data_IF_181231610577
#
_entry.id   IF_181231610577
#
_cell.length_a   1.000
_cell.length_b   1.000
_cell.length_c   1.000
_cell.angle_alpha   90.00
_cell.angle_beta   90.00
_cell.angle_gamma   90.00
#
_symmetry.space_group_name_H-M   'P 1'
#
loop_
_entity.id
_entity.type
_entity.pdbx_description
1 polymer ?
#
# COMPACT_ATOMS: atom_id res chain seq x y z
N UNK A 1 5.99 6.39 -24.03
CA UNK A 1 6.90 7.39 -23.69
C UNK A 1 8.38 7.13 -23.50
N UNK A 2 9.12 7.17 -24.75
CA UNK A 2 10.74 7.21 -23.78
C UNK A 2 10.88 8.29 -23.25
N UNK A 3 12.04 7.70 -22.48
CA UNK A 3 12.87 8.57 -21.47
C UNK A 3 13.61 9.79 -22.50
N UNK A 4 13.66 10.62 -22.01
CA UNK A 4 15.04 11.87 -22.46
C UNK A 4 16.03 11.88 -21.49
N UNK A 5 16.92 12.39 -21.77
CA UNK A 5 18.59 12.21 -20.88
C UNK A 5 18.00 13.31 -19.78
N UNK A 6 17.37 14.42 -19.63
CA UNK A 6 16.62 14.99 -19.03
C UNK A 6 15.52 14.37 -17.69
N UNK A 7 15.13 13.73 -18.40
CA UNK A 7 14.22 12.65 -17.32
C UNK A 7 14.85 11.83 -16.38
N UNK A 8 15.63 11.00 -17.34
CA UNK A 8 16.61 9.70 -16.64
C UNK A 8 17.47 10.89 -15.04
N UNK A 9 17.69 11.95 -15.63
CA UNK A 9 18.63 12.56 -14.68
C UNK A 9 18.13 13.17 -13.74
N UNK A 10 16.32 13.61 -13.58
CA UNK A 10 15.66 14.13 -12.89
C UNK A 10 15.09 12.73 -12.27
N UNK A 11 14.54 11.56 -12.10
CA UNK A 11 14.64 10.51 -11.85
C UNK A 11 16.34 10.00 -10.78
N UNK A 12 17.28 9.98 -11.21
CA UNK A 12 18.73 10.25 -10.49
C UNK A 12 18.85 10.74 -9.69
N UNK A 13 18.47 12.24 -9.96
CA UNK A 13 18.31 13.24 -8.24
C UNK A 13 17.62 13.61 -7.65
N UNK A 14 16.02 13.00 -8.06
CA UNK A 14 15.21 12.35 -6.83
C UNK A 14 15.08 11.10 -6.43
N UNK A 15 15.94 9.84 -7.14
CA UNK A 15 16.43 8.79 -5.87
C UNK A 15 17.28 9.26 -4.86
N UNK A 16 18.44 10.11 -5.56
CA UNK A 16 19.58 10.81 -4.46
C UNK A 16 18.91 11.37 -3.26
N UNK A 17 17.95 12.70 -3.59
CA UNK A 17 17.47 12.99 -2.81
C UNK A 17 16.75 12.13 -1.48
N UNK A 18 15.91 11.55 -2.61
CA UNK A 18 15.18 10.57 -1.54
C UNK A 18 15.88 9.42 -0.18
N UNK A 19 16.90 8.77 -0.82
CA UNK A 19 17.68 8.11 -0.36
C UNK A 19 18.72 9.27 1.06
N UNK A 20 19.15 10.42 0.89
CA UNK A 20 19.75 11.47 1.75
C UNK A 20 18.90 11.54 2.70
N UNK A 21 17.19 11.48 2.37
CA UNK A 21 15.70 12.22 3.13
C UNK A 21 15.92 10.98 4.60
N UNK A 22 15.72 10.01 3.67
CA UNK A 22 15.46 8.47 4.26
C UNK A 22 16.87 8.09 5.31
N UNK A 23 18.15 8.91 4.89
CA UNK A 23 19.25 8.03 5.58
C UNK A 23 19.24 7.17 7.06
N UNK A 24 18.42 8.06 7.75
CA UNK A 24 17.99 7.69 9.32
C UNK A 24 17.52 5.97 9.45
N UNK A 25 16.46 5.57 8.66
CA UNK A 25 16.14 4.32 8.16
C UNK A 25 17.07 3.37 7.98
N UNK A 26 18.41 3.58 7.06
CA UNK A 26 19.20 3.00 7.21
C UNK A 26 19.48 1.80 8.60
N UNK A 27 20.07 3.38 9.27
CA UNK A 27 20.24 2.08 10.99
C UNK A 27 19.11 1.96 12.13
N UNK A 28 17.90 2.25 11.35
CA UNK A 28 16.85 1.80 12.42
C UNK A 28 16.88 0.20 12.69
N UNK A 29 16.56 -0.32 13.80
CA UNK A 29 16.43 -1.33 14.10
C UNK A 29 14.69 -1.91 13.97
N UNK A 30 14.33 -2.84 14.20
CA UNK A 30 12.75 -3.84 14.49
C UNK A 30 11.71 -2.51 15.39
N UNK A 31 11.08 -2.64 14.30
CA UNK A 31 10.22 -1.77 15.02
C UNK A 31 8.44 -2.74 15.16
N UNK A 32 7.97 -2.39 16.26
CA UNK A 32 6.50 -2.90 16.40
C UNK A 32 6.31 -4.90 16.46
N UNK A 33 5.87 -4.74 14.88
CA UNK A 33 5.39 -6.21 14.58
C UNK A 33 6.52 -6.84 13.80
N UNK A 34 7.85 -6.43 13.29
CA UNK A 34 8.61 -6.57 12.76
C UNK A 34 8.86 -7.93 12.89
N UNK A 35 9.68 -8.28 13.97
CA UNK A 35 10.27 -9.48 14.24
C UNK A 35 9.19 -10.68 14.38
N UNK A 36 7.24 -10.36 14.24
CA UNK A 36 6.29 -11.18 14.01
C UNK A 36 6.16 -11.52 12.02
N UNK A 37 7.01 -10.68 11.89
CA UNK A 37 7.26 -11.02 10.21
C UNK A 37 8.54 -11.75 9.81
N UNK A 38 9.34 -11.53 10.53
CA UNK A 38 10.93 -11.59 9.78
C UNK A 38 12.10 -12.31 10.84
N UNK A 39 11.10 -12.84 12.03
CA UNK A 39 11.69 -13.93 13.15
C UNK A 39 11.33 -15.25 12.95
N UNK A 40 10.61 -15.06 12.32
CA UNK A 40 9.90 -16.57 11.84
C UNK A 40 10.58 -18.18 11.64
N UNK A 41 10.81 -19.03 11.79
CA UNK A 41 11.70 -20.47 11.11
C UNK A 41 11.54 -20.64 10.11
N UNK A 42 10.54 -20.21 9.02
CA UNK A 42 9.96 -20.21 8.01
C UNK A 42 10.67 -19.68 6.97
N UNK A 43 11.05 -18.56 7.32
CA UNK A 43 12.07 -17.75 6.09
C UNK A 43 13.68 -18.49 6.49
N UNK A 44 14.25 -19.40 7.27
CA UNK A 44 15.13 -20.07 7.07
C UNK A 44 14.83 -21.40 6.28
N UNK A 45 14.34 -21.92 5.83
CA UNK A 45 14.37 -23.30 4.90
C UNK A 45 13.80 -22.94 4.09
N UNK A 46 13.60 -23.77 3.08
CA UNK A 46 13.13 -24.50 1.58
C UNK A 46 11.57 -24.62 1.96
N UNK A 47 11.55 -25.61 2.85
CA UNK A 47 9.92 -26.34 3.39
C UNK A 47 9.47 -25.01 3.79
N UNK A 48 9.82 -24.49 4.56
CA UNK A 48 9.69 -23.19 5.06
C UNK A 48 8.85 -21.95 3.93
N UNK A 49 9.45 -21.51 2.88
CA UNK A 49 8.74 -20.93 1.47
C UNK A 49 7.87 -22.53 0.97
N UNK A 50 7.90 -23.44 0.86
CA UNK A 50 6.37 -23.88 0.48
C UNK A 50 5.43 -23.37 1.29
N UNK A 51 5.59 -23.59 2.75
CA UNK A 51 4.84 -23.35 3.55
C UNK A 51 4.03 -21.56 3.72
N UNK A 52 4.96 -21.29 3.21
CA UNK A 52 4.27 -19.85 3.01
C UNK A 52 3.64 -19.60 1.74
N UNK A 53 3.57 -20.43 1.32
CA UNK A 53 2.86 -20.36 -0.11
C UNK A 53 1.26 -21.07 0.26
N UNK A 54 1.02 -22.62 0.62
CA UNK A 54 0.46 -23.57 0.86
C UNK A 54 -0.40 -23.30 2.21
N UNK A 55 0.50 -23.29 3.15
CA UNK A 55 -0.30 -23.28 4.41
C UNK A 55 -0.37 -22.46 5.12
N UNK A 56 -1.44 -21.64 5.25
CA UNK A 56 -2.56 -20.43 5.74
C UNK A 56 -1.99 -20.38 7.23
N UNK A 57 -2.16 -19.26 7.56
CA UNK A 57 -1.49 -18.82 8.76
C UNK A 57 0.08 -19.51 9.19
N UNK A 58 0.86 -19.53 8.40
CA UNK A 58 2.24 -20.03 8.37
C UNK A 58 2.67 -18.67 9.03
N UNK A 59 2.03 -17.50 8.53
CA UNK A 59 3.00 -16.42 9.02
C UNK A 59 2.27 -15.19 9.69
N UNK A 60 2.52 -14.43 10.48
CA UNK A 60 1.37 -13.17 10.95
C UNK A 60 0.19 -12.93 9.84
N UNK A 61 0.58 -12.61 8.78
CA UNK A 61 -0.53 -12.44 7.74
C UNK A 61 -0.41 -12.86 6.46
N UNK A 62 -1.13 -13.82 6.21
CA UNK A 62 -0.99 -14.39 4.68
C UNK A 62 -0.70 -13.65 3.55
N UNK A 63 0.41 -13.55 2.90
CA UNK A 63 1.08 -12.59 2.35
C UNK A 63 2.00 -13.33 1.32
N UNK A 64 2.09 -14.44 0.53
CA UNK A 64 2.73 -15.24 0.60
C UNK A 64 3.99 -14.42 -0.34
N UNK A 65 4.15 -13.03 -1.00
CA UNK A 65 4.92 -13.07 -1.91
C UNK A 65 5.38 -11.99 -0.97
N UNK A 66 4.81 -10.93 -0.04
CA UNK A 66 5.16 -10.64 0.95
C UNK A 66 6.56 -11.28 1.72
N UNK A 67 6.24 -12.67 2.14
CA UNK A 67 7.27 -13.28 3.22
C UNK A 67 7.88 -13.84 1.97
N UNK A 68 7.71 -14.10 0.84
CA UNK A 68 8.68 -14.65 0.28
C UNK A 68 10.01 -13.85 -0.16
N UNK A 69 9.75 -12.37 -0.10
CA UNK A 69 10.72 -11.21 0.23
C UNK A 69 11.44 -11.37 0.86
N UNK A 70 10.71 -11.57 2.35
CA UNK A 70 11.36 -11.47 3.65
C UNK A 70 12.50 -13.04 3.63
N UNK A 71 11.74 -14.02 3.16
CA UNK A 71 12.86 -15.44 2.61
C UNK A 71 13.58 -15.08 1.65
N UNK A 72 13.85 -14.50 0.77
CA UNK A 72 15.05 -14.04 0.17
C UNK A 72 15.99 -13.30 0.53
N UNK A 73 15.45 -12.24 1.80
CA UNK A 73 16.39 -11.29 2.26
C UNK A 73 17.19 -12.19 3.45
N UNK A 74 16.70 -12.75 4.22
CA UNK A 74 17.22 -13.84 4.88
C UNK A 74 18.26 -14.64 4.25
N UNK A 75 18.04 -15.24 3.12
CA UNK A 75 19.16 -15.61 2.34
C UNK A 75 20.32 -15.01 1.90
N UNK A 76 20.22 -13.78 1.33
CA UNK A 76 21.06 -12.52 0.81
C UNK A 76 22.18 -12.17 1.92
N UNK A 77 21.28 -11.33 3.40
CA UNK A 77 22.23 -10.80 4.22
C UNK A 77 22.00 -11.18 6.18
N UNK A 78 21.11 -12.93 6.17
CA UNK A 78 20.73 -13.13 6.88
C UNK A 78 20.15 -12.15 8.31
N UNK A 79 20.56 -12.17 9.40
CA UNK A 79 20.09 -11.62 10.32
C UNK A 79 20.18 -10.04 10.15
N UNK A 80 20.80 -9.42 9.32
CA UNK A 80 21.09 -7.84 9.23
C UNK A 80 19.89 -7.35 8.65
N UNK A 81 19.52 -6.29 9.61
CA UNK A 81 18.58 -5.79 9.60
C UNK A 81 18.45 -4.65 8.46
N UNK A 82 19.53 -4.00 8.02
CA UNK A 82 19.86 -2.66 7.04
C UNK A 82 19.42 -3.27 5.61
N UNK A 83 19.74 -4.98 5.41
CA UNK A 83 18.69 -4.93 4.48
C UNK A 83 17.86 -5.26 3.61
N UNK A 84 16.62 -5.22 4.97
CA UNK A 84 15.11 -4.92 5.27
C UNK A 84 14.90 -3.31 4.64
N UNK A 85 15.63 -2.63 5.88
CA UNK A 85 15.13 -0.87 5.01
C UNK A 85 15.80 -0.53 4.01
N UNK A 86 16.65 -1.39 3.42
CA UNK A 86 17.27 -0.75 1.95
C UNK A 86 16.33 -1.30 1.05
N UNK A 87 15.79 -2.46 1.31
CA UNK A 87 14.47 -3.23 -0.02
C UNK A 87 13.46 -2.17 0.08
N UNK A 88 12.88 -1.86 1.65
CA UNK A 88 11.93 -0.53 1.37
C UNK A 88 12.20 0.57 0.61
N UNK A 89 13.27 0.95 0.81
CA UNK A 89 13.89 2.60 0.36
C UNK A 89 13.26 2.29 -0.84
N UNK A 90 13.75 0.97 -2.04
CA UNK A 90 14.03 0.79 -2.76
C UNK A 90 12.80 0.71 -3.86
N UNK A 91 12.06 0.20 -3.05
CA UNK A 91 10.54 -0.18 -3.26
C UNK A 91 9.75 1.24 -3.34
N UNK A 92 10.18 2.07 -2.18
CA UNK A 92 9.57 3.28 -2.33
C UNK A 92 10.15 4.24 -3.99
N UNK A 93 10.89 4.38 -3.91
CA UNK A 93 11.72 4.76 -4.97
C UNK A 93 11.20 4.12 -6.38
N UNK A 94 10.77 2.82 -6.27
CA UNK A 94 9.91 2.20 -7.47
C UNK A 94 8.27 2.83 -7.46
N UNK A 95 7.66 3.20 -6.07
CA UNK A 95 6.68 3.84 -6.11
C UNK A 95 7.20 5.82 -6.96
N UNK A 96 7.70 6.16 -6.51
CA UNK A 96 8.22 7.28 -7.12
C UNK A 96 8.27 7.55 -8.21
N UNK A 97 8.98 6.91 -8.88
CA UNK A 97 9.13 7.18 -10.47
C UNK A 97 7.85 6.65 -11.17
N UNK A 98 7.04 5.56 -10.74
CA UNK A 98 6.00 5.32 -11.71
C UNK A 98 4.49 6.32 -10.99
N UNK A 99 4.86 6.79 -10.06
CA UNK A 99 3.88 7.92 -9.76
C UNK A 99 4.24 9.03 -10.85
N UNK A 100 5.17 9.41 -11.04
CA UNK A 100 5.55 10.27 -11.91
C UNK A 100 5.31 9.86 -13.51
N UNK A 101 5.59 8.27 -13.57
CA UNK A 101 4.79 8.50 -14.97
C UNK A 101 3.38 7.98 -15.10
N UNK A 102 2.78 7.67 -14.15
CA UNK A 102 1.65 7.87 -14.21
C UNK A 102 0.90 8.89 -14.65
N UNK A 103 1.56 10.41 -13.74
CA UNK A 103 0.60 11.67 -13.51
C UNK A 103 1.67 12.38 -14.50
N UNK A 104 2.33 12.02 -15.43
CA UNK A 104 2.88 12.65 -16.90
C UNK A 104 1.87 11.69 -17.71
N UNK A 105 1.84 10.55 -17.82
CA UNK A 105 0.84 9.57 -18.87
C UNK A 105 -0.41 10.15 -18.84
N UNK A 106 -0.82 10.66 -17.41
CA UNK A 106 -2.39 11.70 -17.18
C UNK A 106 -2.23 12.77 -17.55
N UNK A 107 -1.03 13.74 -18.16
CA UNK A 107 -0.97 14.61 -18.95
C UNK A 107 -1.65 15.70 -17.65
N UNK A 108 -1.40 15.47 -16.22
CA UNK A 108 -1.53 16.15 -15.22
C UNK A 108 -0.58 16.85 -14.92
N UNK A 109 -0.92 18.56 -14.95
CA UNK A 109 0.64 19.73 -14.87
C UNK A 109 1.45 19.01 -13.15
N UNK A 110 2.59 19.39 -13.37
CA UNK A 110 3.22 19.59 -12.32
C UNK A 110 3.87 17.88 -11.83
N UNK A 111 3.84 16.96 -12.85
CA UNK A 111 4.44 15.66 -12.32
C UNK A 111 5.55 15.59 -11.39
N UNK A 112 6.44 15.71 -11.63
CA UNK A 112 7.41 16.45 -11.28
C UNK A 112 7.15 16.96 -9.57
N UNK A 113 6.84 17.94 -9.43
CA UNK A 113 5.99 18.33 -8.39
C UNK A 113 5.53 17.35 -7.40
N UNK A 114 4.58 17.02 -8.01
CA UNK A 114 3.78 15.56 -7.43
C UNK A 114 4.96 14.36 -6.58
N UNK A 115 6.11 14.03 -8.26
CA UNK A 115 6.73 12.76 -7.63
C UNK A 115 7.46 13.24 -6.41
N UNK A 116 8.17 14.35 -6.15
CA UNK A 116 8.78 15.11 -5.92
C UNK A 116 7.66 15.20 -4.36
N UNK A 117 6.81 15.79 -4.20
CA UNK A 117 6.26 15.46 -2.31
C UNK A 117 6.15 14.27 -2.24
N UNK A 118 5.33 13.24 -3.50
CA UNK A 118 5.01 11.69 -2.75
C UNK A 118 6.46 10.95 -2.59
N UNK A 119 7.81 11.59 -3.00
CA UNK A 119 9.07 10.57 -2.50
C UNK A 119 9.26 11.57 -0.71
N UNK A 120 9.33 12.73 -0.97
CA UNK A 120 9.89 13.59 0.87
C UNK A 120 9.11 13.30 1.63
N UNK A 121 7.51 13.31 1.51
CA UNK A 121 5.89 13.68 2.18
C UNK A 121 6.80 13.02 3.46
N UNK A 122 6.64 13.50 4.82
CA UNK A 122 6.67 12.66 5.93
C UNK A 122 5.77 11.36 6.52
N UNK A 123 4.61 11.63 5.89
CA UNK A 123 3.80 10.66 5.94
C UNK A 123 3.65 9.29 5.38
N UNK A 124 5.03 9.37 4.23
CA UNK A 124 6.00 8.16 3.86
C UNK A 124 6.84 7.37 4.86
N UNK A 125 7.35 8.15 5.61
CA UNK A 125 8.13 7.47 6.72
C UNK A 125 8.50 6.32 7.19
N UNK A 126 6.62 5.79 7.48
CA UNK A 126 6.25 4.49 8.15
C UNK A 126 6.72 3.35 6.82
N UNK A 127 6.49 3.83 5.37
CA UNK A 127 6.54 3.02 4.12
C UNK A 127 8.11 2.70 4.41
N UNK A 128 9.15 3.35 4.38
CA UNK A 128 10.56 3.40 4.55
C UNK A 128 10.97 2.56 6.30
N UNK A 129 10.54 3.46 6.78
CA UNK A 129 11.09 2.32 8.33
C UNK A 129 10.83 1.94 8.97
N UNK A 130 9.93 1.45 8.75
CA UNK A 130 9.08 -0.09 9.07
C UNK A 130 9.02 -1.30 8.40
N UNK A 131 9.54 -2.12 8.73
CA UNK A 131 10.08 -3.10 7.97
C UNK A 131 8.53 -3.76 7.50
N UNK A 132 7.65 -4.75 8.74
CA UNK A 132 6.65 -4.70 8.16
C UNK A 132 5.71 -4.20 7.53
N UNK A 133 5.41 -2.55 7.04
CA UNK A 133 5.14 -1.80 6.22
C UNK A 133 5.37 -2.33 4.87
N UNK A 134 6.33 -3.47 4.64
CA UNK A 134 6.49 -3.48 2.71
C UNK A 134 5.36 -4.34 2.53
N UNK A 135 4.65 -4.46 2.82
CA UNK A 135 3.45 -5.20 2.10
C UNK A 135 2.63 -4.01 1.41
N UNK A 136 2.38 -2.78 2.59
CA UNK A 136 1.73 -1.68 1.84
C UNK A 136 2.97 -1.04 0.70
N UNK A 137 4.27 -1.20 0.55
CA UNK A 137 5.02 -0.52 -0.50
C UNK A 137 5.24 -1.50 -1.64
N UNK A 138 5.64 -3.04 -1.19
CA UNK A 138 5.18 -3.76 -2.36
C UNK A 138 4.33 -3.95 -2.98
N UNK A 139 3.31 -4.13 -2.46
CA UNK A 139 1.62 -3.89 -3.29
C UNK A 139 1.64 -2.76 -3.92
N UNK A 140 2.13 -1.87 -3.25
CA UNK A 140 2.27 -0.26 -4.16
C UNK A 140 2.91 -0.09 -5.35
N UNK A 141 4.33 -0.54 -5.42
CA UNK A 141 4.85 -0.98 -6.35
C UNK A 141 3.88 -1.33 -7.85
N UNK A 142 3.54 -2.62 -7.65
CA UNK A 142 2.42 -3.60 -8.36
C UNK A 142 1.70 -2.82 -8.32
N UNK A 143 0.78 -2.51 -8.02
CA UNK A 143 -0.32 -1.61 -8.29
C UNK A 143 -0.17 -0.65 -9.06
N UNK A 144 0.80 0.40 -8.41
CA UNK A 144 0.94 1.69 -10.15
C UNK A 144 1.53 0.82 -10.85
N UNK A 145 2.54 -0.33 -11.04
CA UNK A 145 2.71 -0.64 -12.59
C UNK A 145 1.78 -1.09 -13.25
N UNK A 146 1.10 -2.59 -11.91
CA UNK A 146 -0.42 -2.67 -13.16
C UNK A 146 -1.76 -1.49 -13.85
N UNK A 147 -1.68 -0.52 -12.89
CA UNK A 147 -2.04 0.99 -13.53
C UNK A 147 -1.49 1.22 -14.68
N UNK A 148 0.11 1.42 -14.52
CA UNK A 148 0.60 2.22 -15.76
C UNK A 148 0.52 1.43 -17.13
N UNK A 149 0.80 0.09 -16.85
CA UNK A 149 -0.10 -1.25 -17.98
C UNK A 149 -1.29 -1.49 -18.69
N UNK A 150 -2.06 -0.85 -17.48
CA UNK A 150 -3.32 -1.12 -17.64
C UNK A 150 -4.01 0.35 -18.43
N UNK A 151 -3.22 1.56 -18.17
CA UNK A 151 -3.87 2.73 -18.80
C UNK A 151 -3.06 2.69 -20.00
N UNK A 152 -1.77 2.05 -20.65
CA UNK A 152 -1.08 1.21 -21.69
C UNK A 152 -2.23 0.46 -22.74
N UNK A 153 -2.73 -0.19 -22.31
CA UNK A 153 -3.93 -1.23 -22.73
C UNK A 153 -5.23 -0.53 -22.93
N UNK A 154 -5.26 0.15 -22.26
CA UNK A 154 -6.81 1.49 -23.00
C UNK A 154 -6.19 2.03 -24.16
N UNK A 155 -5.25 2.49 -24.27
CA UNK A 155 -4.70 3.56 -25.23
C UNK A 155 -4.75 2.21 -26.63
N UNK A 156 -3.99 0.81 -26.81
CA UNK A 156 -3.55 0.54 -27.92
C UNK A 156 -4.26 -1.37 -27.82
N UNK A 157 -5.27 -1.07 -26.77
CA UNK A 157 -5.82 -2.48 -26.52
C UNK A 157 -4.97 -3.99 -27.05
N UNK A 158 -3.80 -3.66 -26.41
CA UNK A 158 -2.95 -4.69 -26.95
C UNK A 158 -2.72 -5.42 -25.44
N UNK A 159 -2.93 -7.19 -26.11
CA UNK A 159 -2.64 -7.97 -25.04
C UNK A 159 -1.69 -8.06 -23.80
N UNK A 160 -0.49 -8.04 -24.73
CA UNK A 160 0.25 -7.85 -23.73
C UNK A 160 0.42 -7.03 -22.50
N UNK A 161 0.02 -5.95 -22.82
CA UNK A 161 -0.15 -4.53 -22.00
C UNK A 161 -1.30 -5.16 -20.87
N UNK A 162 -2.12 -5.74 -21.58
CA UNK A 162 -3.22 -6.71 -20.22
C UNK A 162 -3.29 -7.16 -19.64
N UNK A 163 -1.93 -8.80 -19.79
CA UNK A 163 -1.35 -9.55 -19.31
C UNK A 163 -0.52 -9.30 -18.02
N UNK A 164 0.32 -8.60 -19.13
CA UNK A 164 1.15 -7.60 -17.60
C UNK A 164 0.50 -6.70 -16.64
N UNK A 165 -0.56 -5.96 -16.97
CA UNK A 165 -1.30 -5.49 -15.81
C UNK A 165 -2.14 -6.49 -14.83
N UNK A 166 -3.04 -7.05 -15.61
CA UNK A 166 -3.27 -8.57 -14.76
C UNK A 166 -1.92 -9.50 -13.61
N UNK A 167 -1.22 -9.42 -14.43
CA UNK A 167 -0.50 -10.38 -13.92
C UNK A 167 0.46 -9.91 -12.86
N UNK A 168 0.73 -8.50 -12.88
CA UNK A 168 1.06 -7.17 -11.91
C UNK A 168 0.22 -7.04 -10.55
N UNK A 169 -1.11 -6.91 -10.89
CA UNK A 169 -2.02 -6.67 -10.12
C UNK A 169 -2.44 -7.87 -9.04
N UNK A 170 -2.22 -9.22 -9.90
CA UNK A 170 -2.12 -10.46 -9.04
C UNK A 170 -0.86 -10.49 -8.51
N UNK A 171 0.55 -9.99 -8.38
CA UNK A 171 1.71 -9.99 -7.57
C UNK A 171 1.01 -9.54 -6.49
N UNK A 172 0.46 -8.31 -6.52
CA UNK A 172 -0.01 -6.91 -5.91
C UNK A 172 -1.12 -7.43 -4.40
N UNK A 173 -1.57 -8.26 -5.09
CA UNK A 173 -3.18 -9.03 -3.88
C UNK A 173 -1.98 -10.05 -3.09
N UNK A 174 -1.00 -10.82 -3.90
CA UNK A 174 -0.32 -11.70 -2.51
C UNK A 174 0.55 -11.13 -2.39
N UNK A 175 0.82 -9.44 -2.49
CA UNK A 175 1.41 -8.91 -1.32
C UNK A 175 0.89 -8.30 -0.56
N UNK A 176 -0.48 -7.37 -0.90
CA UNK A 176 -1.08 -7.24 0.25
C UNK A 176 -2.56 -7.12 -0.13
N UNK A 177 -3.83 -7.75 -0.07
CA UNK A 177 -4.80 -7.37 -0.32
C UNK A 177 -5.64 -6.56 -0.45
N UNK A 178 -5.04 -5.34 -0.10
CA UNK A 178 -5.69 -3.88 0.12
C UNK A 178 -5.71 -3.37 -1.06
N UNK A 179 -4.81 -3.42 -1.75
CA UNK A 179 -5.32 -2.87 -3.63
C UNK A 179 -6.27 -3.86 -4.48
N UNK A 180 -7.27 -4.18 -3.92
CA UNK A 180 -8.57 -4.93 -4.62
C UNK A 180 -9.48 -3.28 -4.81
N UNK A 181 -9.02 -2.38 -4.42
CA UNK A 181 -9.29 -1.12 -5.11
C UNK A 181 -9.14 -0.38 -6.36
N UNK A 182 -8.05 -1.15 -6.67
CA UNK A 182 -7.37 -0.78 -8.11
C UNK A 182 -8.57 -0.73 -9.32
N UNK A 183 -9.12 -1.94 -9.54
CA UNK A 183 -10.34 -1.73 -10.84
C UNK A 183 -11.19 -0.85 -10.80
N UNK A 184 -11.35 -0.61 -9.13
CA UNK A 184 -12.30 1.28 -9.14
C UNK A 184 -11.90 2.27 -8.87
N UNK A 185 -10.50 2.48 -8.87
CA UNK A 185 -9.35 4.13 -9.37
C UNK A 185 -9.30 3.57 -10.70
N UNK A 186 -9.03 2.86 -11.60
CA UNK A 186 -9.15 2.85 -12.87
C UNK A 186 -10.24 3.01 -13.25
N UNK A 187 -11.76 2.68 -12.71
CA UNK A 187 -12.95 3.31 -13.64
C UNK A 187 -13.28 5.01 -13.40
N UNK A 188 -12.80 5.36 -12.03
CA UNK A 188 -12.71 6.71 -11.60
C UNK A 188 -11.70 7.80 -12.70
N UNK A 189 -10.37 6.89 -13.27
CA UNK A 189 -9.57 7.77 -13.73
C UNK A 189 -10.06 8.04 -15.09
N UNK A 190 -11.43 6.82 -15.69
CA UNK A 190 -11.60 6.67 -17.25
C UNK A 190 -12.89 7.61 -17.22
N UNK A 191 -13.59 7.70 -16.27
CA UNK A 191 -14.85 8.57 -15.71
C UNK A 191 -14.21 10.02 -15.87
N UNK A 192 -13.45 10.14 -15.46
CA UNK A 192 -12.80 11.49 -14.93
C UNK A 192 -12.19 11.80 -16.47
N UNK A 193 -11.07 11.32 -17.31
CA UNK A 193 -10.88 11.44 -18.51
C UNK A 193 -11.62 11.97 -19.81
N UNK A 194 -13.03 11.13 -19.63
CA UNK A 194 -13.98 10.87 -20.49
C UNK A 194 -15.60 11.47 -20.03
N UNK A 195 -15.60 11.69 -19.31
CA UNK A 195 -17.04 11.95 -18.85
C UNK A 195 -17.66 10.93 -18.65
N UNK A 196 -17.54 10.09 -18.72
CA UNK A 196 -18.29 8.84 -19.11
C UNK A 196 -17.51 7.56 -19.09
N UNK A 197 -18.27 6.45 -18.54
CA UNK A 197 -17.67 4.85 -18.12
C UNK A 197 -18.82 4.39 -19.28
N UNK A 198 -18.22 3.69 -20.76
CA UNK A 198 -18.31 2.89 -21.29
C UNK A 198 -18.44 1.70 -20.66
N UNK A 199 -19.48 0.43 -20.54
CA UNK A 199 -19.83 -0.84 -19.88
C UNK A 199 -17.91 -1.44 -21.39
N UNK A 200 -18.41 -1.86 -22.44
CA UNK A 200 -18.03 -2.46 -23.17
C UNK A 200 -15.89 -2.39 -23.43
N UNK A 201 -16.23 -0.86 -23.11
CA UNK A 201 -15.01 -0.40 -23.29
C UNK A 201 -14.22 -0.11 -21.73
N UNK A 202 -14.94 0.14 -20.91
CA UNK A 202 -13.90 -0.06 -19.52
C UNK A 202 -14.35 -1.04 -18.71
N UNK A 203 -15.92 -1.54 -18.50
CA UNK A 203 -16.30 -2.28 -17.05
C UNK A 203 -15.88 -3.64 -18.02
N UNK A 204 -15.92 -4.60 -18.95
CA UNK A 204 -15.89 -5.76 -19.24
C UNK A 204 -14.68 -6.12 -18.95
N UNK A 205 -13.23 -5.47 -19.36
CA UNK A 205 -12.01 -5.80 -19.37
C UNK A 205 -11.21 -5.64 -17.86
N UNK A 206 -12.43 -5.16 -16.98
CA UNK A 206 -12.13 -5.11 -15.85
C UNK A 206 -12.95 -6.05 -14.58
N UNK A 207 -13.59 -6.96 -15.31
CA UNK A 207 -14.39 -8.40 -14.93
C UNK A 207 -13.46 -9.17 -14.04
N UNK A 208 -12.35 -9.61 -14.59
CA UNK A 208 -11.03 -10.62 -14.27
C UNK A 208 -10.25 -9.99 -13.07
N UNK A 209 -10.15 -8.39 -13.40
CA UNK A 209 -9.61 -7.67 -11.41
C UNK A 209 -10.91 -7.64 -10.29
N UNK A 210 -12.10 -7.52 -10.62
CA UNK A 210 -13.00 -7.55 -9.80
C UNK A 210 -13.05 -9.23 -9.31
N UNK A 211 -13.64 -10.24 -10.32
CA UNK A 211 -12.72 -11.47 -9.72
C UNK A 211 -11.92 -11.54 -8.68
N UNK A 212 -10.80 -11.47 -9.09
CA UNK A 212 -9.63 -11.93 -7.80
C UNK A 212 -9.57 -10.97 -7.08
N UNK A 213 -10.31 -9.37 -6.95
CA UNK A 213 -10.06 -9.02 -6.38
C UNK A 213 -11.43 -9.39 -4.88
N UNK A 214 -12.82 -9.46 -5.35
CA UNK A 214 -13.58 -10.24 -4.41
C UNK A 214 -13.05 -12.06 -4.31
N UNK A 215 -12.61 -12.77 -4.69
CA UNK A 215 -11.48 -13.91 -4.23
C UNK A 215 -10.37 -13.51 -3.23
N UNK A 216 -9.68 -12.81 -3.25
CA UNK A 216 -8.46 -11.85 -2.26
C UNK A 216 -9.11 -11.57 -1.04
N UNK A 217 -10.38 -10.77 -1.63
CA UNK A 217 -11.09 -10.19 -0.02
C UNK A 217 -11.46 -11.49 0.46
N UNK A 218 -12.31 -12.32 0.13
CA UNK A 218 -13.12 -13.29 0.57
C UNK A 218 -12.00 -14.04 1.54
N UNK A 219 -10.58 -14.66 0.53
CA UNK A 219 -9.72 -15.38 1.08
C UNK A 219 -9.04 -14.59 2.88
N UNK A 220 -8.78 -13.54 2.67
CA UNK A 220 -8.52 -12.51 3.69
C UNK A 220 -9.54 -12.60 4.74
N UNK A 221 -10.82 -12.09 4.32
CA UNK A 221 -11.56 -12.63 5.34
C UNK A 221 -11.59 -14.30 6.47
N UNK A 222 -11.74 -15.46 5.72
CA UNK A 222 -11.92 -16.56 5.97
C UNK A 222 -10.53 -16.77 6.99
N UNK A 223 -8.76 -16.32 6.31
CA UNK A 223 -7.63 -16.58 7.18
C UNK A 223 -8.16 -15.55 8.43
N UNK A 224 -8.41 -14.44 8.31
CA UNK A 224 -8.22 -13.48 9.54
C UNK A 224 -9.48 -13.84 10.38
N UNK A 225 -10.19 -14.11 10.02
CA UNK A 225 -11.62 -14.68 10.74
C UNK A 225 -11.39 -16.31 11.95
N UNK A 226 -10.61 -16.49 11.34
CA UNK A 226 -9.79 -17.83 12.32
C UNK A 226 -8.88 -17.88 13.25
N UNK A 227 -8.11 -15.94 13.38
CA UNK A 227 -7.37 -15.81 13.96
C UNK A 227 -8.10 -15.10 15.17
N UNK A 228 -7.81 -15.72 16.26
CA UNK A 228 -8.93 -15.37 17.81
C UNK A 228 -9.17 -13.87 18.12
N UNK A 229 -8.13 -13.15 17.35
CA UNK A 229 -8.46 -11.26 17.79
C UNK A 229 -9.58 -10.71 17.21
N UNK A 230 -10.18 -11.22 16.01
CA UNK A 230 -10.80 -10.11 14.72
C UNK A 230 -12.05 -10.58 15.78
N UNK A 231 -12.79 -11.62 16.21
CA UNK A 231 -14.05 -11.93 17.09
C UNK A 231 -14.66 -10.66 17.91
N UNK A 232 -13.39 -10.34 18.97
CA UNK A 232 -13.44 -9.23 19.68
C UNK A 232 -13.89 -7.76 19.65
N UNK A 233 -13.15 -7.44 18.16
CA UNK A 233 -13.48 -5.88 18.15
C UNK A 233 -14.48 -5.60 17.14
N UNK A 234 -15.11 -5.93 16.79
CA UNK A 234 -15.97 -5.79 15.41
C UNK A 234 -17.68 -6.04 15.52
N UNK A 235 -17.91 -6.97 16.54
CA UNK A 235 -19.40 -7.03 17.01
C UNK A 235 -20.13 -6.13 17.85
N UNK A 236 -19.25 -5.43 18.20
CA UNK A 236 -19.78 -4.53 19.20
C UNK A 236 -20.24 -2.58 18.42
N UNK A 237 -19.80 -2.49 16.98
CA UNK A 237 -20.44 -1.42 16.46
C UNK A 237 -21.23 -1.56 16.04
N UNK A 238 -22.41 -0.19 15.68
CA UNK A 238 -23.61 -0.23 15.20
C UNK A 238 -22.79 0.34 13.91
N UNK A 239 -23.59 0.60 12.83
CA UNK A 239 -23.82 0.85 11.65
C UNK A 239 -23.55 2.28 11.43
N UNK A 240 -23.76 2.97 12.46
CA UNK A 240 -23.65 4.47 12.71
C UNK A 240 -22.12 4.47 13.04
N UNK A 241 -21.81 3.39 14.12
CA UNK A 241 -20.19 4.01 14.66
C UNK A 241 -19.10 3.97 13.01
N UNK A 242 -19.82 2.76 12.55
CA UNK A 242 -18.90 2.52 11.40
C UNK A 242 -18.53 3.59 10.70
N UNK A 243 -20.23 4.87 10.13
CA UNK A 243 -19.95 5.27 9.50
C UNK A 243 -18.96 6.82 10.05
N UNK A 244 -19.58 7.21 11.14
CA UNK A 244 -18.50 8.17 11.84
C UNK A 244 -17.05 8.04 12.27
N UNK A 245 -16.73 6.04 12.18
CA UNK A 245 -15.25 5.93 12.47
C UNK A 245 -14.40 6.26 10.99
N UNK A 246 -15.69 6.04 9.92
CA UNK A 246 -14.70 6.41 8.37
C UNK A 246 -14.66 7.70 8.33
N UNK A 247 -16.19 8.29 8.56
CA UNK A 247 -15.63 10.25 7.91
C UNK A 247 -14.25 10.75 8.96
N UNK A 248 -14.77 10.34 10.12
CA UNK A 248 -13.34 10.59 10.90
C UNK A 248 -12.24 10.39 10.34
N UNK A 249 -11.82 8.88 9.77
CA UNK A 249 -10.89 8.45 9.50
C UNK A 249 -10.17 9.30 7.78
N UNK A 250 -11.81 9.42 7.27
CA UNK A 250 -11.17 10.31 5.94
C UNK A 250 -10.21 11.53 6.04
N UNK A 251 -11.20 12.62 7.58
CA UNK A 251 -10.09 13.49 7.59
C UNK A 251 -9.12 13.71 8.53
N UNK A 252 -8.69 12.67 9.26
CA UNK A 252 -7.73 12.51 9.82
C UNK A 252 -6.74 12.35 8.69
N UNK A 253 -6.80 11.70 8.10
CA UNK A 253 -5.84 11.27 6.74
C UNK A 253 -5.54 12.32 5.71
N UNK A 254 -6.59 13.31 5.86
CA UNK A 254 -6.61 14.43 4.84
C UNK A 254 -5.53 15.79 5.62
N UNK A 255 -5.79 15.75 7.41
CA UNK A 255 -5.40 16.65 7.83
C UNK A 255 -4.03 15.85 8.03
N UNK A 256 -3.40 14.77 7.75
CA UNK A 256 -2.33 14.30 7.91
C UNK A 256 -1.14 14.62 6.52
N UNK A 257 -1.86 14.33 5.24
CA UNK A 257 -1.49 15.11 4.14
C UNK A 257 -0.81 16.66 4.03
N UNK A 258 -2.03 17.65 4.94
CA UNK A 258 -1.60 18.73 5.10
C UNK A 258 -0.42 19.74 5.64
N UNK A 259 -0.52 18.87 6.95
CA UNK A 259 0.30 18.68 8.17
C UNK A 259 0.66 17.35 8.99
N UNK A 260 2.17 16.80 8.40
CA UNK A 260 2.26 15.65 9.22
C UNK A 260 2.87 15.75 10.31
N UNK A 261 2.71 15.94 11.30
CA UNK A 261 2.85 16.07 12.73
C UNK A 261 2.90 15.36 13.63
N UNK A 262 3.15 14.80 14.57
CA UNK A 262 2.89 13.62 15.59
C UNK A 262 2.62 11.93 14.49
N UNK A 263 3.30 11.51 13.57
CA UNK A 263 3.28 10.46 13.33
C UNK A 263 3.22 9.47 14.14
N UNK A 264 2.54 8.37 14.18
CA UNK A 264 2.64 7.12 15.19
C UNK A 264 1.99 6.25 14.53
N UNK A 265 2.84 5.18 15.16
CA UNK A 265 2.04 3.50 14.59
C UNK A 265 1.08 2.85 15.15
N UNK A 266 0.35 3.34 16.35
CA UNK A 266 -0.63 3.24 17.49
C UNK A 266 -0.87 4.71 17.75
N UNK A 267 -2.30 5.04 16.94
CA UNK A 267 -2.92 6.18 17.01
C UNK A 267 -3.90 6.42 18.52
N UNK A 268 -4.10 6.92 19.05
CA UNK A 268 -4.67 6.83 20.38
C UNK A 268 -6.10 6.92 19.96
N UNK A 269 -6.98 5.34 20.58
CA UNK A 269 -8.28 5.21 20.61
C UNK A 269 -9.10 6.58 20.73
N UNK A 270 -10.04 6.68 20.07
CA UNK A 270 -11.33 7.59 20.43
C UNK A 270 -12.24 7.41 21.17
N UNK A 271 -12.32 7.16 22.77
CA UNK A 271 -13.87 7.06 23.11
C UNK A 271 -14.91 8.28 22.47
N UNK A 272 -15.97 7.75 22.09
CA UNK A 272 -16.75 8.33 21.92
C UNK A 272 -18.16 8.48 23.20
N UNK A 273 -17.75 9.93 23.82
CA UNK A 273 -18.78 9.72 24.79
C UNK A 273 -19.42 9.84 24.21
N UNK A 274 -20.84 9.76 24.35
CA UNK A 274 -22.19 10.47 23.96
C UNK A 274 -22.25 11.53 25.15
N UNK A 275 -22.21 13.26 25.34
CA UNK A 275 -22.77 13.73 25.85
C UNK A 275 -23.73 13.78 26.15
N UNK A 276 -24.06 12.90 27.61
CA UNK A 276 -25.62 13.15 28.23
C UNK A 276 -26.24 14.68 27.62
N UNK A 277 -27.28 14.60 27.38
CA UNK A 277 -28.19 15.91 26.91
C UNK A 277 -27.76 17.19 27.74
N UNK A 278 -27.34 18.23 28.04
CA UNK A 278 -27.50 19.64 28.48
C UNK A 278 -26.56 19.34 29.80
N UNK A 279 -25.57 20.11 30.15
CA UNK A 279 -25.29 21.24 30.39
C UNK A 279 -23.83 21.43 29.54
N UNK A 280 -23.71 22.47 29.02
CA UNK A 280 -22.67 23.38 28.49
C UNK A 280 -21.54 23.06 28.03
N UNK A 281 -20.73 23.24 26.32
CA UNK A 281 -19.81 23.53 25.82
C UNK A 281 -19.44 21.71 25.68
N UNK A 282 -18.96 21.50 24.04
CA UNK A 282 -18.08 20.68 23.70
C UNK A 282 -16.67 21.42 23.70
N UNK A 283 -16.02 20.51 24.79
CA UNK A 283 -14.73 20.85 25.00
C UNK A 283 -13.44 19.45 24.11
N UNK A 284 -13.18 19.72 22.81
CA UNK A 284 -12.31 19.13 22.63
C UNK A 284 -11.14 18.98 23.47
N UNK A 285 -11.10 17.90 24.14
CA UNK A 285 -9.37 17.58 24.88
C UNK A 285 -8.79 16.58 23.93
N UNK A 286 -7.64 16.91 23.74
CA UNK A 286 -6.50 15.86 23.34
C UNK A 286 -5.54 15.59 24.36
N UNK A 287 -6.07 14.40 24.71
CA UNK A 287 -4.79 14.35 25.92
C UNK A 287 -3.03 13.82 25.27
N UNK A 288 -2.50 14.18 26.01
CA UNK A 288 -0.88 14.22 25.21
C UNK A 288 -0.79 13.17 25.43
#
# INVERSE_FOLDING_TARGET
>A
MSWSKRDWFFCLLLAVVTMLAYHPAWHGGVLWDDEAHIGGPELRTLDGLRRIWFVPRTTQQYYPLLHTSYWLQQKLWGDSITGYHIVNLLLHIGCVVLVLRIVRFLRIPGAELAATIFALHPVNVETVAWIAERKNTLSGVFALAAALWYLRFDENRSRRSYALALGLFLLGLLSKTAIVTLPLALLVIFWWKRGAISWRHNVVPLIPFFFFSAAAGLMTRWVEYGNIGYRARMLDLSLLDRCLIAGRAFWFYLWKLLWPSNLMFVYPRWEIRLALPCRGNIFFRSLS
#
